data_IF_744378225728
#
_entry.id   IF_744378225728
#
_cell.length_a   1.000
_cell.length_b   1.000
_cell.length_c   1.000
_cell.angle_alpha   90.00
_cell.angle_beta   90.00
_cell.angle_gamma   90.00
#
_symmetry.space_group_name_H-M   'P 1'
#
loop_
_entity.id
_entity.type
_entity.pdbx_description
1 polymer ?
#
# COMPACT_ATOMS: atom_id res chain seq x y z
N UNK A 1 49.36 -17.38 -15.90
CA UNK A 1 48.11 -17.50 -16.87
C UNK A 1 46.67 -17.25 -15.40
N UNK A 2 46.13 -15.77 -15.49
CA UNK A 2 45.64 -16.06 -14.70
C UNK A 2 43.72 -16.27 -15.37
N UNK A 3 43.13 -17.11 -14.48
CA UNK A 3 41.70 -17.31 -15.00
C UNK A 3 40.27 -16.18 -13.64
N UNK A 4 39.73 -15.50 -14.61
CA UNK A 4 38.98 -14.94 -13.49
C UNK A 4 37.40 -15.07 -13.73
N UNK A 5 36.81 -16.53 -13.11
CA UNK A 5 35.38 -16.47 -13.17
C UNK A 5 34.77 -17.48 -11.94
N UNK A 6 33.39 -17.52 -11.87
CA UNK A 6 32.41 -16.21 -11.20
C UNK A 6 32.72 -15.67 -9.83
N UNK A 7 32.48 -14.66 -9.38
CA UNK A 7 31.41 -14.21 -8.68
C UNK A 7 29.79 -14.43 -8.59
N UNK A 8 29.15 -15.61 -7.95
CA UNK A 8 27.95 -15.45 -8.69
C UNK A 8 27.00 -14.32 -7.53
N UNK A 9 26.49 -13.55 -8.81
CA UNK A 9 25.88 -12.64 -8.11
C UNK A 9 24.77 -13.16 -7.58
N UNK A 10 24.74 -12.94 -6.31
CA UNK A 10 23.47 -12.64 -5.32
C UNK A 10 22.31 -12.27 -6.29
N UNK A 11 21.61 -13.01 -6.54
CA UNK A 11 20.01 -12.10 -7.43
C UNK A 11 19.05 -12.05 -5.82
N UNK A 12 19.62 -10.76 -5.52
CA UNK A 12 18.83 -10.12 -4.75
C UNK A 12 17.16 -10.33 -5.12
N UNK A 13 16.24 -11.11 -4.31
CA UNK A 13 15.21 -11.31 -4.52
C UNK A 13 14.39 -9.82 -4.69
N UNK A 14 13.41 -9.36 -5.28
CA UNK A 14 12.68 -8.41 -5.36
C UNK A 14 11.91 -8.44 -4.03
N UNK A 15 12.77 -7.89 -2.91
CA UNK A 15 11.45 -7.59 -1.63
C UNK A 15 10.58 -7.29 -2.29
N UNK A 16 9.17 -7.83 -2.55
CA UNK A 16 7.55 -7.03 -3.10
C UNK A 16 6.74 -6.46 -1.93
N UNK A 17 7.92 -5.98 -0.97
CA UNK A 17 6.74 -5.19 -0.14
C UNK A 17 6.84 -3.20 -0.50
N UNK A 18 6.03 -3.43 -1.72
CA UNK A 18 5.79 -2.27 -2.30
C UNK A 18 6.03 -1.00 -1.05
N UNK A 19 6.59 0.32 -1.90
CA UNK A 19 6.79 1.51 -1.07
C UNK A 19 5.04 2.10 -0.24
N UNK A 20 5.68 2.26 1.00
CA UNK A 20 4.52 3.18 1.98
C UNK A 20 3.52 4.23 1.15
N UNK A 21 2.43 4.29 0.54
CA UNK A 21 2.09 5.69 0.08
C UNK A 21 2.07 6.61 1.08
N UNK A 22 2.56 7.89 1.44
CA UNK A 22 2.01 8.82 2.52
C UNK A 22 0.81 9.83 1.65
N UNK A 23 0.42 10.59 2.36
CA UNK A 23 -0.57 11.90 2.25
C UNK A 23 -0.41 12.51 2.96
N UNK A 24 0.10 14.29 2.93
CA UNK A 24 -0.49 15.05 3.82
C UNK A 24 -1.85 15.44 3.81
N UNK A 25 -2.45 15.50 4.83
CA UNK A 25 -3.70 15.64 5.75
C UNK A 25 -3.65 16.79 6.46
N UNK A 26 -5.10 17.49 6.89
CA UNK A 26 -5.01 17.95 7.94
C UNK A 26 -5.44 17.56 9.17
N UNK A 27 -5.25 18.27 10.65
CA UNK A 27 -5.96 17.14 11.21
C UNK A 27 -6.95 16.44 11.22
N UNK A 28 -8.07 17.67 10.60
CA UNK A 28 -9.42 17.61 10.69
C UNK A 28 -10.03 15.91 10.47
N UNK A 29 -9.05 15.63 9.04
CA UNK A 29 -8.76 14.05 8.67
C UNK A 29 -8.65 13.33 8.91
N UNK A 30 -7.26 13.26 9.82
CA UNK A 30 -6.65 12.52 10.79
C UNK A 30 -7.91 12.24 12.17
N UNK A 31 -8.83 13.16 12.25
CA UNK A 31 -9.95 13.05 13.72
C UNK A 31 -11.24 12.28 13.05
N UNK A 32 -11.64 12.76 11.95
CA UNK A 32 -12.40 11.87 11.03
C UNK A 32 -12.16 10.29 10.78
N UNK A 33 -10.77 9.83 10.24
CA UNK A 33 -10.69 8.79 10.23
C UNK A 33 -10.44 7.85 11.56
N UNK A 34 -10.27 8.32 12.99
CA UNK A 34 -10.44 8.03 14.11
C UNK A 34 -11.82 7.84 14.18
N UNK A 35 -12.72 8.69 14.68
CA UNK A 35 -14.24 8.33 14.64
C UNK A 35 -14.43 6.84 13.72
N UNK A 36 -14.25 6.91 12.76
CA UNK A 36 -14.75 6.06 11.78
C UNK A 36 -13.96 4.35 12.21
N UNK A 37 -12.47 4.57 12.82
CA UNK A 37 -11.88 3.74 12.98
C UNK A 37 -12.67 3.54 14.32
N UNK A 38 -12.84 3.84 15.09
CA UNK A 38 -14.11 3.47 16.64
C UNK A 38 -15.09 2.86 16.23
N UNK A 39 -16.23 3.58 15.14
CA UNK A 39 -17.62 3.34 14.54
C UNK A 39 -17.26 1.90 14.31
N UNK A 40 -16.45 1.43 13.38
CA UNK A 40 -16.28 0.26 12.70
C UNK A 40 -15.64 -0.80 13.32
N UNK A 41 -14.82 -0.27 14.56
CA UNK A 41 -13.73 -1.26 15.02
C UNK A 41 -12.94 -1.94 14.39
N UNK A 42 -12.58 -1.40 13.44
CA UNK A 42 -11.31 -1.58 12.40
C UNK A 42 -10.24 -0.69 12.55
N UNK A 43 -8.96 -0.71 12.63
CA UNK A 43 -8.00 0.04 12.57
C UNK A 43 -7.55 1.09 11.50
N UNK A 44 -7.32 2.32 12.51
CA UNK A 44 -7.01 3.45 11.16
C UNK A 44 -6.34 3.10 9.73
N UNK A 45 -5.38 2.44 9.60
CA UNK A 45 -5.15 1.84 8.05
C UNK A 45 -5.83 0.99 7.42
N UNK A 46 -6.83 0.25 8.03
CA UNK A 46 -8.14 -0.49 7.42
C UNK A 46 -9.05 0.63 6.90
N UNK A 47 -9.83 1.44 7.60
CA UNK A 47 -10.04 2.44 7.32
C UNK A 47 -9.57 3.05 5.93
N UNK A 48 -8.71 4.02 6.44
CA UNK A 48 -7.47 4.51 5.42
C UNK A 48 -7.37 3.64 3.75
N UNK A 49 -7.17 2.09 3.75
CA UNK A 49 -7.33 1.76 2.78
C UNK A 49 -8.59 1.93 1.90
N UNK A 50 -9.79 1.29 3.14
CA UNK A 50 -11.05 0.97 2.05
C UNK A 50 -11.64 2.23 1.71
N UNK A 51 -11.48 3.55 2.35
CA UNK A 51 -12.06 4.86 1.64
C UNK A 51 -10.97 4.95 0.28
N UNK A 52 -9.45 4.46 0.32
CA UNK A 52 -8.33 4.66 -0.41
C UNK A 52 -9.19 3.91 -1.83
N UNK A 53 -9.28 2.50 -1.36
CA UNK A 53 -9.62 1.30 -2.76
C UNK A 53 -10.84 2.06 -3.50
N UNK A 54 -12.03 2.45 -2.12
CA UNK A 54 -13.14 2.64 -2.84
C UNK A 54 -13.36 4.33 -3.84
N UNK A 55 -12.52 4.79 -3.43
CA UNK A 55 -12.25 6.05 -4.37
C UNK A 55 -11.85 6.02 -5.50
N UNK A 56 -10.48 4.88 -5.46
CA UNK A 56 -9.62 4.08 -6.89
C UNK A 56 -11.33 3.65 -7.68
N UNK A 57 -12.29 3.02 -7.28
CA UNK A 57 -13.26 2.74 -7.87
C UNK A 57 -14.27 3.19 -8.52
N UNK A 58 -14.78 4.07 -7.49
CA UNK A 58 -15.37 5.26 -7.61
C UNK A 58 -15.25 6.16 -9.09
N UNK A 59 -13.64 6.70 -9.02
CA UNK A 59 -13.37 7.56 -9.89
C UNK A 59 -12.38 6.94 -11.28
N UNK A 60 -12.26 5.85 -11.05
CA UNK A 60 -11.48 5.27 -12.52
C UNK A 60 -11.88 3.79 -12.66
N UNK A 61 -12.80 3.31 -11.63
CA UNK A 61 -13.38 1.63 -12.01
C UNK A 61 -12.44 1.05 -11.70
N UNK A 62 -10.71 1.26 -10.77
CA UNK A 62 -10.23 0.28 -10.54
C UNK A 62 -10.22 -0.55 -9.02
N UNK A 63 -10.29 -1.83 -9.43
CA UNK A 63 -10.67 -2.46 -8.23
C UNK A 63 -9.05 -3.05 -7.70
N UNK A 64 -9.44 -3.05 -6.18
CA UNK A 64 -7.97 -3.89 -5.58
C UNK A 64 -8.15 -4.87 -4.95
N UNK A 65 -7.96 -5.93 -4.96
CA UNK A 65 -8.11 -6.90 -4.10
C UNK A 65 -6.35 -7.37 -3.33
N UNK A 66 -6.09 -7.82 -2.61
CA UNK A 66 -4.83 -8.04 -2.06
C UNK A 66 -3.82 -7.51 -2.28
N UNK A 67 -3.96 -5.99 -2.39
CA UNK A 67 -2.72 -5.12 -2.15
C UNK A 67 -2.79 -4.83 -4.25
N UNK A 68 -3.39 -5.69 -4.66
CA UNK A 68 -3.13 -6.00 -6.18
C UNK A 68 -4.62 -5.59 -6.80
N UNK A 69 -4.34 -4.43 -7.94
CA UNK A 69 -5.21 -4.41 -8.96
C UNK A 69 -5.84 -5.79 -9.73
N UNK A 70 -7.20 -5.55 -9.53
CA UNK A 70 -8.07 -6.71 -10.78
C UNK A 70 -8.54 -6.13 -11.57
N UNK A 71 -8.51 -6.30 -12.71
CA UNK A 71 -9.29 -5.64 -14.22
C UNK A 71 -9.88 -6.79 -14.46
#
# INVERSE_FOLDING_TARGET
MQEPTKKQALQKRPNRVSEQISFRHSESVKTKLLELSEEENLGIAEIARQIFNEGLKARYGVIVRGNQVVE
#
